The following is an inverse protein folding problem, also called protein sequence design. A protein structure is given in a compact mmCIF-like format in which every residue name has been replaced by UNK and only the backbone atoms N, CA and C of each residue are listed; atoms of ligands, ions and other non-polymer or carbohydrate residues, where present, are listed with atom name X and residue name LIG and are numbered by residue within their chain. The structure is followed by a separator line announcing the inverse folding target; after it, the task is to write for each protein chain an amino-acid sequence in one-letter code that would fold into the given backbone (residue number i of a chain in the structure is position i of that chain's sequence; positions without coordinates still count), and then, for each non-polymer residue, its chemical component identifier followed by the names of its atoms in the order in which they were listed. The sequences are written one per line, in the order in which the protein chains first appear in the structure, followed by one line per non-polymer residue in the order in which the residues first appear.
data_IF_218908865193
#
_entry.id   IF_218908865193
#
_cell.length_a   1.000
_cell.length_b   1.000
_cell.length_c   1.000
_cell.angle_alpha   90.00
_cell.angle_beta   90.00
_cell.angle_gamma   90.00
#
_symmetry.space_group_name_H-M   'P 1'
#
loop_
_entity.id
_entity.type
_entity.pdbx_description
1 polymer ?
#
# COMPACT_ATOMS: atom_id res chain seq x y z
N UNK A 1 -30.54 35.20 -6.10
CA UNK A 1 -29.44 34.17 -5.61
C UNK A 1 -29.66 34.12 -3.99
N UNK A 2 -30.77 33.43 -3.71
CA UNK A 2 -30.75 33.13 -1.81
C UNK A 2 -29.05 32.30 -1.75
N UNK A 3 -29.08 32.07 -0.69
CA UNK A 3 -27.66 30.82 -0.17
C UNK A 3 -27.91 29.67 -0.59
N UNK A 4 -29.60 28.59 -0.34
CA UNK A 4 -30.21 27.60 -0.71
C UNK A 4 -29.86 27.29 -2.06
N UNK A 5 -30.23 28.56 -3.00
CA UNK A 5 -30.24 28.73 -4.84
C UNK A 5 -28.64 28.46 -5.21
N UNK A 6 -27.77 28.94 -4.63
CA UNK A 6 -26.37 28.40 -4.84
C UNK A 6 -25.48 27.59 -4.59
N UNK A 7 -26.23 26.89 -3.15
CA UNK A 7 -25.78 25.32 -2.35
C UNK A 7 -26.52 24.59 -3.69
N UNK A 8 -28.03 24.44 -4.36
CA UNK A 8 -28.33 23.74 -5.21
C UNK A 8 -27.36 23.26 -6.63
N UNK A 9 -26.97 24.95 -6.86
CA UNK A 9 -26.69 24.94 -8.31
C UNK A 9 -24.66 24.10 -8.13
N UNK A 10 -24.38 24.46 -6.58
CA UNK A 10 -22.84 24.06 -6.62
C UNK A 10 -22.64 22.25 -6.36
N UNK A 11 -24.13 21.96 -6.01
CA UNK A 11 -24.08 20.50 -5.69
C UNK A 11 -24.40 19.45 -7.15
N UNK A 12 -25.14 20.39 -7.82
CA UNK A 12 -25.69 19.98 -9.15
C UNK A 12 -24.25 19.57 -10.07
N UNK A 13 -23.71 20.71 -9.97
CA UNK A 13 -22.41 20.73 -10.49
C UNK A 13 -21.05 19.47 -10.08
N UNK A 14 -21.12 19.42 -9.17
CA UNK A 14 -20.40 18.64 -8.29
C UNK A 14 -20.64 16.83 -8.83
N UNK A 15 -22.28 16.89 -8.82
CA UNK A 15 -23.18 15.67 -9.17
C UNK A 15 -22.48 15.10 -10.50
N UNK A 16 -22.87 16.12 -11.43
CA UNK A 16 -22.38 15.98 -13.11
C UNK A 16 -20.83 15.82 -12.80
N UNK A 17 -19.89 16.82 -11.90
CA UNK A 17 -18.46 15.73 -12.74
C UNK A 17 -18.18 15.16 -11.84
N UNK A 18 -19.11 14.30 -10.89
CA UNK A 18 -18.63 13.08 -10.42
C UNK A 18 -19.19 12.10 -11.48
N UNK A 19 -20.37 11.90 -12.20
CA UNK A 19 -20.39 10.83 -13.00
C UNK A 19 -19.70 11.21 -14.30
N UNK A 20 -18.84 12.41 -14.30
CA UNK A 20 -18.05 12.66 -15.70
C UNK A 20 -16.87 11.87 -15.69
N UNK A 21 -16.12 12.12 -14.18
CA UNK A 21 -15.38 11.48 -13.94
C UNK A 21 -15.21 10.25 -13.26
N UNK A 22 -16.69 9.73 -13.16
CA UNK A 22 -16.40 8.21 -12.24
C UNK A 22 -15.80 7.10 -13.04
N UNK A 23 -14.71 6.59 -13.28
CA UNK A 23 -14.04 6.08 -13.70
C UNK A 23 -14.85 4.58 -13.59
N UNK A 24 -14.63 4.27 -15.38
CA UNK A 24 -15.53 3.12 -15.42
C UNK A 24 -14.31 1.87 -14.94
N UNK A 25 -14.40 1.33 -13.83
CA UNK A 25 -14.07 0.37 -13.45
C UNK A 25 -14.81 -0.72 -13.64
N UNK A 26 -14.36 -1.30 -14.92
CA UNK A 26 -14.07 -2.57 -15.26
C UNK A 26 -13.58 -3.68 -13.68
N UNK A 27 -14.61 -4.41 -12.68
CA UNK A 27 -14.02 -5.32 -12.55
C UNK A 27 -13.30 -5.78 -12.62
N UNK A 28 -11.93 -5.69 -12.79
CA UNK A 28 -11.15 -6.59 -12.89
C UNK A 28 -10.65 -6.69 -11.46
N UNK A 29 -11.20 -8.11 -11.63
CA UNK A 29 -10.91 -9.10 -10.24
C UNK A 29 -9.41 -8.59 -9.96
N UNK A 30 -9.27 -7.37 -8.70
CA UNK A 30 -8.05 -7.18 -8.21
C UNK A 30 -7.60 -8.65 -7.61
N UNK A 31 -6.42 -9.02 -8.01
CA UNK A 31 -6.01 -9.96 -7.31
C UNK A 31 -5.93 -9.95 -5.75
N UNK A 32 -6.49 -10.88 -5.06
CA UNK A 32 -6.69 -10.45 -3.45
C UNK A 32 -5.83 -10.69 -2.94
N UNK A 33 -6.19 -8.93 -1.92
CA UNK A 33 -4.84 -9.24 -0.83
C UNK A 33 -4.41 -10.00 0.00
N UNK A 34 -3.31 -10.38 -0.26
CA UNK A 34 -2.51 -11.36 0.80
C UNK A 34 -2.32 -10.77 1.68
N UNK A 35 -2.39 -11.30 2.62
CA UNK A 35 -1.94 -10.92 4.21
C UNK A 35 -0.34 -10.83 3.71
N UNK A 36 0.12 -9.32 4.85
CA UNK A 36 1.28 -9.59 4.52
C UNK A 36 1.94 -10.50 6.32
N UNK A 37 2.64 -11.39 5.45
CA UNK A 37 3.48 -12.61 6.42
C UNK A 37 4.15 -11.92 7.85
N UNK A 38 4.14 -10.58 7.53
CA UNK A 38 5.32 -9.74 8.43
C UNK A 38 6.67 -10.28 8.43
N UNK A 39 6.90 -11.39 7.88
CA UNK A 39 8.26 -11.88 8.35
C UNK A 39 8.97 -12.13 6.64
N UNK A 40 9.81 -12.24 6.59
CA UNK A 40 10.44 -12.72 4.71
C UNK A 40 12.08 -12.86 4.83
N UNK A 41 12.27 -13.66 4.41
CA UNK A 41 13.85 -14.22 4.48
C UNK A 41 14.26 -13.66 2.82
N UNK A 42 15.75 -13.00 2.81
CA UNK A 42 16.42 -12.20 1.49
C UNK A 42 17.81 -13.10 1.27
N UNK A 43 17.73 -13.86 0.02
CA UNK A 43 19.39 -14.39 -0.01
C UNK A 43 20.28 -12.44 0.81
N UNK A 44 21.30 -12.55 1.08
CA UNK A 44 22.39 -12.02 1.34
C UNK A 44 24.14 -12.60 1.15
N UNK A 45 24.68 -11.53 1.10
CA UNK A 45 26.39 -12.12 1.33
C UNK A 45 26.85 -10.72 1.98
N UNK A 46 27.85 -11.04 2.69
CA UNK A 46 28.65 -10.07 3.37
C UNK A 46 30.17 -10.83 3.19
N UNK A 47 31.12 -10.37 3.10
CA UNK A 47 32.12 -10.37 2.81
C UNK A 47 32.22 -12.08 1.80
N UNK A 48 32.62 -13.03 2.08
CA UNK A 48 32.73 -13.89 1.98
C UNK A 48 31.50 -15.13 2.62
N UNK A 49 30.42 -14.29 3.47
CA UNK A 49 29.35 -15.14 3.67
C UNK A 49 28.19 -15.02 3.27
N UNK A 50 27.69 -15.97 2.82
CA UNK A 50 26.51 -16.51 1.98
C UNK A 50 25.56 -16.61 2.99
N UNK A 51 24.15 -16.37 2.56
CA UNK A 51 23.13 -16.91 3.54
C UNK A 51 21.76 -16.84 2.90
N UNK A 52 20.79 -16.16 3.96
CA UNK A 52 19.47 -15.93 4.36
C UNK A 52 19.23 -15.15 5.32
N UNK A 53 19.21 -14.28 5.53
CA UNK A 53 18.77 -13.00 6.39
C UNK A 53 17.19 -13.20 6.78
N UNK A 54 16.81 -13.16 7.73
CA UNK A 54 15.21 -13.23 8.34
C UNK A 54 14.99 -11.37 8.43
N UNK A 55 14.05 -10.89 7.51
CA UNK A 55 13.56 -9.60 7.63
C UNK A 55 12.56 -9.61 7.92
N UNK A 56 12.33 -8.76 9.03
CA UNK A 56 10.58 -8.52 9.83
C UNK A 56 10.54 -7.67 9.62
N UNK A 57 9.30 -6.94 9.19
CA UNK A 57 8.69 -5.77 9.10
C UNK A 57 8.04 -5.00 10.22
N UNK A 58 8.15 -5.82 11.61
CA UNK A 58 7.91 -5.17 12.76
C UNK A 58 8.60 -4.78 13.23
N UNK A 59 10.36 -5.25 12.85
CA UNK A 59 11.18 -5.25 13.90
C UNK A 59 11.91 -3.60 13.75
N UNK A 60 12.64 -2.72 14.39
CA UNK A 60 13.29 -1.64 14.12
C UNK A 60 14.86 -1.45 13.68
N UNK A 61 15.14 -2.97 14.21
CA UNK A 61 16.55 -3.15 14.55
C UNK A 61 17.01 -4.44 13.92
N UNK A 62 18.42 -4.25 13.06
CA UNK A 62 18.87 -5.68 12.36
C UNK A 62 19.49 -6.53 13.60
N UNK A 63 19.77 -8.02 13.54
CA UNK A 63 20.46 -8.08 14.77
C UNK A 63 21.48 -9.50 13.78
N UNK A 64 22.57 -9.11 14.06
CA UNK A 64 23.44 -10.41 13.90
C UNK A 64 24.20 -11.34 14.51
N UNK A 65 23.71 -12.38 14.72
CA UNK A 65 24.51 -13.33 15.27
C UNK A 65 25.53 -13.47 15.80
N UNK A 66 26.24 -13.43 17.23
CA UNK A 66 27.26 -13.28 17.10
C UNK A 66 28.15 -15.15 17.10
N UNK A 67 28.41 -15.64 15.87
CA UNK A 67 29.17 -16.93 15.99
C UNK A 67 30.36 -16.68 16.52
N UNK A 68 30.46 -17.46 17.68
CA UNK A 68 31.73 -17.53 18.27
C UNK A 68 32.10 -19.01 17.58
N UNK A 69 33.68 -19.03 17.43
CA UNK A 69 34.02 -19.97 16.44
C UNK A 69 34.13 -21.18 17.49
#
# INVERSE_FOLDING_TARGET
MTLEEAYEEFMGELEEYYEEVKPQVEERKLPPKQKDSGTFTVPFCFGSIKGRALCDLGSSISLMPLVRP
#
